data_IF_238339440569
#
_entry.id   IF_238339440569
#
_cell.length_a   1.000
_cell.length_b   1.000
_cell.length_c   1.000
_cell.angle_alpha   90.00
_cell.angle_beta   90.00
_cell.angle_gamma   90.00
#
_symmetry.space_group_name_H-M   'P 1'
#
loop_
_entity.id
_entity.type
_entity.pdbx_description
1 polymer ?
#
# COMPACT_ATOMS: atom_id res chain seq x y z
N UNK A 1 -8.92 -1.56 -17.57
CA UNK A 1 -8.18 -1.30 -16.72
C UNK A 1 -6.34 -1.79 -16.99
N UNK A 2 -6.00 -1.12 -16.38
CA UNK A 2 -4.43 -1.18 -16.99
C UNK A 2 -3.66 -1.00 -15.42
N UNK A 3 -2.80 -2.16 -15.31
CA UNK A 3 -2.25 -2.28 -14.03
C UNK A 3 -0.64 -1.73 -14.62
N UNK A 4 0.09 -0.76 -13.66
CA UNK A 4 1.44 -0.04 -14.13
C UNK A 4 1.92 0.33 -13.19
N UNK A 5 3.35 0.55 -13.20
CA UNK A 5 4.31 0.57 -11.53
C UNK A 5 3.86 2.51 -11.78
N UNK A 6 3.91 2.71 -10.04
CA UNK A 6 4.01 3.86 -9.66
C UNK A 6 4.89 4.46 -10.12
N UNK A 7 4.69 6.00 -11.12
CA UNK A 7 5.55 7.27 -11.36
C UNK A 7 5.93 8.12 -10.34
N UNK A 8 6.67 8.97 -10.68
CA UNK A 8 7.14 10.06 -9.89
C UNK A 8 5.53 10.95 -9.78
N UNK A 9 4.93 11.18 -10.63
CA UNK A 9 4.04 12.08 -10.85
C UNK A 9 2.72 11.62 -10.60
N UNK A 10 2.51 10.70 -9.52
CA UNK A 10 1.33 10.30 -9.35
C UNK A 10 0.98 10.42 -7.66
N UNK A 11 2.04 10.98 -7.55
CA UNK A 11 1.81 11.19 -5.42
C UNK A 11 0.36 11.78 -5.28
N UNK A 12 -0.18 12.99 -6.32
CA UNK A 12 -1.14 13.39 -5.80
C UNK A 12 -2.39 13.05 -5.84
N UNK A 13 -2.72 12.02 -7.24
CA UNK A 13 -3.42 10.86 -7.52
C UNK A 13 -3.53 9.75 -6.74
N UNK A 14 -2.65 9.46 -6.00
CA UNK A 14 -2.45 8.06 -4.77
C UNK A 14 -2.66 8.90 -3.37
N UNK A 15 -2.36 10.33 -2.94
CA UNK A 15 -2.98 10.45 -1.92
C UNK A 15 -4.59 10.84 -1.77
N UNK A 16 -4.92 11.46 -3.14
CA UNK A 16 -6.34 11.62 -3.11
C UNK A 16 -7.46 9.78 -2.75
N UNK A 17 -6.49 9.19 -3.78
CA UNK A 17 -7.57 7.99 -3.66
C UNK A 17 -7.37 7.44 -1.90
N UNK A 18 -6.37 7.28 -1.34
CA UNK A 18 -5.98 6.96 0.17
C UNK A 18 -7.13 7.60 0.82
N UNK A 19 -7.48 8.67 0.90
CA UNK A 19 -8.68 9.74 1.38
C UNK A 19 -9.81 9.57 1.45
N UNK A 20 -9.96 9.22 -0.07
CA UNK A 20 -11.30 8.44 -0.51
C UNK A 20 -11.84 6.81 0.04
N UNK A 21 -10.69 6.30 0.48
CA UNK A 21 -10.25 5.26 0.55
C UNK A 21 -10.71 5.13 2.21
N UNK A 22 -10.48 5.90 2.73
CA UNK A 22 -10.49 5.57 4.06
C UNK A 22 -8.63 5.61 4.80
N UNK A 23 -8.21 6.19 4.13
CA UNK A 23 -6.80 5.74 4.42
C UNK A 23 -6.39 7.39 5.17
N UNK A 24 -5.56 6.78 6.16
CA UNK A 24 -4.98 8.17 6.84
C UNK A 24 -3.53 8.48 6.30
N UNK A 25 -3.07 9.65 6.26
CA UNK A 25 -1.34 10.09 5.77
C UNK A 25 -0.84 9.26 6.91
N UNK A 26 0.23 8.87 6.29
CA UNK A 26 1.19 8.12 7.13
C UNK A 26 2.72 8.80 7.08
N UNK A 27 3.49 8.70 7.89
CA UNK A 27 5.25 8.70 7.69
C UNK A 27 5.28 7.72 6.67
N UNK A 28 6.29 8.94 5.48
CA UNK A 28 6.42 7.97 4.23
C UNK A 28 5.38 7.93 3.09
N UNK A 29 4.56 8.90 3.22
CA UNK A 29 3.20 9.46 2.03
C UNK A 29 3.45 10.37 1.26
N UNK A 30 4.73 10.88 1.66
CA UNK A 30 5.10 12.04 0.78
C UNK A 30 6.11 10.99 -0.40
N UNK A 31 6.13 12.78 -1.53
CA UNK A 31 6.38 12.54 -2.76
C UNK A 31 8.21 11.63 -2.79
N UNK A 32 8.83 12.53 -1.89
CA UNK A 32 10.16 11.96 -1.58
C UNK A 32 10.17 10.85 -0.88
N UNK A 33 9.84 10.32 0.21
CA UNK A 33 9.61 8.72 0.32
C UNK A 33 8.99 7.72 -0.49
N UNK A 34 8.23 7.94 -1.45
CA UNK A 34 7.48 7.29 -2.33
C UNK A 34 8.31 7.05 -3.36
N UNK A 35 9.44 7.95 -3.69
CA UNK A 35 10.14 8.14 -5.05
C UNK A 35 11.17 6.93 -4.42
N UNK A 36 11.69 6.91 -3.10
CA UNK A 36 12.61 6.25 -2.42
C UNK A 36 12.39 4.78 -2.54
N UNK A 37 10.71 4.36 -2.09
CA UNK A 37 10.19 2.99 -1.94
C UNK A 37 10.45 2.85 -2.94
N UNK A 38 10.34 3.07 -4.40
CA UNK A 38 9.68 2.88 -5.40
C UNK A 38 11.34 2.46 -6.03
N UNK A 39 12.36 3.38 -6.14
CA UNK A 39 13.44 3.45 -6.57
C UNK A 39 14.24 1.84 -6.00
N UNK A 40 13.95 1.30 -4.49
CA UNK A 40 14.54 0.40 -3.65
C UNK A 40 13.91 -0.47 -4.49
N UNK A 41 12.46 -0.88 -4.81
CA UNK A 41 11.62 -2.18 -4.58
C UNK A 41 11.13 -1.68 -6.12
N UNK A 42 11.84 -1.95 -6.94
CA UNK A 42 11.56 -1.69 -8.82
C UNK A 42 10.46 -2.79 -8.83
N UNK A 43 8.90 -2.60 -9.40
CA UNK A 43 8.22 -3.77 -9.46
C UNK A 43 6.76 -3.80 -8.57
N UNK A 44 7.59 -3.24 -7.51
CA UNK A 44 6.79 -3.69 -6.33
C UNK A 44 5.76 -2.91 -5.63
N UNK A 45 5.28 -1.76 -6.59
CA UNK A 45 4.69 -0.41 -6.20
C UNK A 45 3.64 -0.46 -7.43
N UNK A 46 2.82 -0.95 -7.49
CA UNK A 46 1.44 -0.74 -8.37
C UNK A 46 0.52 -0.29 -8.06
N UNK A 47 -0.48 0.47 -9.36
CA UNK A 47 -1.30 1.16 -9.42
C UNK A 47 -2.13 0.60 -11.18
N UNK A 48 -3.52 0.61 -10.21
CA UNK A 48 -4.48 0.07 -11.59
C UNK A 48 -5.31 1.34 -11.61
N UNK A 49 -5.34 1.33 -12.81
CA UNK A 49 -5.66 2.79 -13.93
C UNK A 49 -7.15 2.72 -14.38
N UNK A 50 -7.99 3.40 -14.92
CA UNK A 50 -8.57 3.43 -15.91
C UNK A 50 -8.76 4.66 -16.48
N UNK A 51 -8.32 4.67 -17.69
CA UNK A 51 -7.78 6.00 -18.83
C UNK A 51 -6.56 6.62 -17.58
N UNK A 52 -6.02 7.41 -17.47
CA UNK A 52 -5.40 8.58 -16.77
C UNK A 52 -5.47 8.11 -15.21
N UNK A 53 -7.05 7.92 -14.75
CA UNK A 53 -7.17 7.99 -13.41
C UNK A 53 -6.79 6.86 -12.87
N UNK A 54 -5.92 6.66 -11.54
CA UNK A 54 -5.88 6.30 -10.46
C UNK A 54 -6.81 5.36 -9.79
N UNK A 55 -7.44 4.19 -9.72
CA UNK A 55 -8.44 3.94 -9.10
C UNK A 55 -8.54 2.61 -7.90
N UNK A 56 -6.85 2.16 -8.13
CA UNK A 56 -6.27 1.59 -7.05
C UNK A 56 -4.88 1.68 -6.91
N UNK A 57 -4.32 1.28 -5.85
CA UNK A 57 -2.80 1.33 -5.45
C UNK A 57 -2.79 -0.08 -4.43
N UNK A 58 -1.27 -0.80 -4.67
CA UNK A 58 -1.10 -1.37 -3.71
C UNK A 58 0.65 -1.45 -3.63
N UNK A 59 1.33 -0.83 -2.51
CA UNK A 59 2.32 -0.83 -2.84
C UNK A 59 3.48 -1.62 -1.87
N UNK A 60 4.24 -2.26 -1.91
CA UNK A 60 5.04 -3.22 -1.16
C UNK A 60 6.56 -2.66 -1.59
N UNK A 61 7.41 -3.63 -0.21
CA UNK A 61 8.78 -3.83 -0.07
C UNK A 61 9.30 -4.94 0.27
N UNK A 62 10.42 -5.28 0.25
CA UNK A 62 11.46 -6.33 0.18
C UNK A 62 12.45 -5.94 0.51
N UNK A 63 12.94 -6.00 1.58
CA UNK A 63 14.18 -6.20 2.53
C UNK A 63 15.32 -7.11 2.41
N UNK A 64 15.15 -8.66 1.90
CA UNK A 64 15.89 -9.45 1.55
C UNK A 64 16.07 -10.63 2.84
N UNK A 65 14.37 -10.36 3.30
CA UNK A 65 14.17 -11.25 4.34
C UNK A 65 12.54 -11.64 4.45
N UNK A 66 11.97 -10.20 4.46
CA UNK A 66 10.80 -9.74 4.25
C UNK A 66 9.94 -9.33 3.44
N UNK A 67 8.62 -9.59 2.72
CA UNK A 67 8.01 -8.41 2.32
C UNK A 67 7.21 -7.88 2.92
N UNK A 68 6.78 -6.36 3.09
CA UNK A 68 5.28 -5.55 3.33
C UNK A 68 4.75 -4.80 2.23
N UNK A 69 3.73 -5.26 2.58
CA UNK A 69 2.50 -4.59 1.37
C UNK A 69 1.93 -3.04 2.34
N UNK A 70 1.84 -2.23 1.83
CA UNK A 70 1.11 -0.61 2.28
C UNK A 70 0.34 -0.40 1.53
N UNK A 71 -1.21 -0.12 1.82
CA UNK A 71 -1.80 1.31 1.59
C UNK A 71 -2.31 0.41 0.27
N UNK A 72 -2.88 -0.57 -0.03
CA UNK A 72 -4.01 -1.45 -0.31
C UNK A 72 -5.06 -1.18 -0.58
N UNK A 73 -5.32 -0.30 -1.63
CA UNK A 73 -6.72 0.43 -1.52
C UNK A 73 -7.56 0.34 -3.40
N UNK A 74 -8.70 0.35 -2.92
CA UNK A 74 -9.73 0.66 -4.13
C UNK A 74 -10.45 1.76 -3.93
N UNK A 75 -10.54 2.88 -4.82
CA UNK A 75 -11.62 3.93 -4.97
C UNK A 75 -13.05 3.09 -4.22
N UNK A 76 -13.72 3.53 -3.85
CA UNK A 76 -15.02 3.49 -3.63
C UNK A 76 -15.80 3.12 -4.55
N UNK A 77 -15.65 3.65 -6.13
CA UNK A 77 -17.04 3.44 -7.04
C UNK A 77 -15.97 2.14 -8.02
N UNK A 78 -15.01 1.85 -7.63
CA UNK A 78 -14.40 1.06 -8.44
C UNK A 78 -14.06 -0.35 -7.38
N UNK A 79 -14.56 -0.50 -6.25
CA UNK A 79 -14.86 -1.65 -5.58
C UNK A 79 -15.78 -2.66 -6.51
N UNK A 80 -15.83 -3.93 -5.59
CA UNK A 80 -16.08 -5.17 -6.47
C UNK A 80 -15.82 -5.73 -8.07
N UNK A 81 -14.71 -5.37 -8.11
CA UNK A 81 -14.07 -5.93 -9.60
C UNK A 81 -12.93 -6.47 -9.50
N UNK A 82 -12.59 -7.16 -8.19
CA UNK A 82 -11.35 -7.65 -8.11
C UNK A 82 -10.27 -7.20 -8.27
N UNK A 83 -9.84 -5.86 -8.58
CA UNK A 83 -8.57 -5.15 -8.53
C UNK A 83 -7.61 -5.14 -7.93
N UNK A 84 -7.82 -5.05 -6.70
CA UNK A 84 -6.64 -5.24 -5.53
C UNK A 84 -6.41 -6.58 -5.43
N UNK A 85 -7.23 -7.57 -5.71
CA UNK A 85 -6.87 -8.81 -5.81
C UNK A 85 -6.19 -9.24 -6.89
N UNK A 86 -6.45 -8.39 -7.68
CA UNK A 86 -5.03 -8.71 -9.15
C UNK A 86 -3.78 -8.11 -8.89
N UNK A 87 -4.00 -6.37 -8.08
CA UNK A 87 -2.43 -5.94 -7.78
C UNK A 87 -1.91 -7.25 -6.69
N UNK A 88 -2.62 -7.46 -5.82
CA UNK A 88 -2.17 -8.15 -4.79
C UNK A 88 -1.30 -9.08 -5.31
N UNK A 89 -1.76 -10.22 -5.70
CA UNK A 89 -1.52 -11.76 -6.44
C UNK A 89 -0.36 -11.37 -7.70
N UNK A 90 -0.22 -9.96 -8.10
CA UNK A 90 0.95 -9.64 -9.03
C UNK A 90 2.31 -9.34 -8.44
N UNK A 91 2.13 -8.74 -7.20
CA UNK A 91 2.94 -8.42 -6.02
C UNK A 91 3.41 -9.46 -5.43
N UNK A 92 2.89 -10.85 -5.03
CA UNK A 92 3.10 -12.19 -4.74
C UNK A 92 3.66 -12.77 -5.52
N UNK A 93 3.25 -12.73 -6.66
CA UNK A 93 4.48 -13.22 -7.79
C UNK A 93 5.85 -13.05 -7.74
N UNK A 94 6.20 -11.36 -7.90
CA UNK A 94 6.79 -11.00 -7.94
C UNK A 94 8.00 -11.10 -6.87
N UNK A 95 7.28 -11.07 -5.42
CA UNK A 95 8.31 -11.06 -4.58
C UNK A 95 8.32 -12.88 -4.49
N UNK A 96 8.12 -13.76 -4.87
CA UNK A 96 8.60 -14.94 -4.97
C UNK A 96 9.65 -15.28 -5.66
N UNK A 97 9.30 -14.52 -7.04
CA UNK A 97 10.60 -14.61 -7.58
C UNK A 97 11.92 -13.65 -7.26
N UNK A 98 11.91 -12.85 -6.24
CA UNK A 98 12.70 -12.13 -5.57
C UNK A 98 13.46 -13.35 -4.35
N UNK A 99 12.52 -14.09 -4.19
CA UNK A 99 13.34 -14.81 -3.09
C UNK A 99 12.73 -14.91 -1.75
N UNK A 100 11.41 -13.39 -1.37
CA UNK A 100 10.50 -13.38 -0.90
C UNK A 100 9.76 -14.29 -0.25
N UNK A 101 10.31 -15.10 1.20
CA UNK A 101 8.80 -15.85 1.81
C UNK A 101 7.75 -15.80 2.66
N UNK A 102 7.99 -14.34 3.77
CA UNK A 102 6.90 -14.07 3.85
C UNK A 102 6.29 -12.14 3.54
N UNK A 103 5.14 -12.57 3.07
CA UNK A 103 4.21 -11.22 2.90
C UNK A 103 3.93 -10.61 4.08
N UNK A 104 4.23 -9.55 4.61
CA UNK A 104 3.43 -9.13 6.00
C UNK A 104 2.75 -7.86 5.89
N UNK A 105 1.62 -7.33 6.41
CA UNK A 105 0.92 -5.75 6.22
C UNK A 105 0.23 -5.70 8.00
N UNK A 106 -0.05 -5.01 8.05
CA UNK A 106 -1.15 -4.49 8.84
C UNK A 106 -2.25 -4.16 8.68
N UNK A 107 -3.23 -4.28 9.33
CA UNK A 107 -4.55 -4.02 9.16
C UNK A 107 -5.12 -3.67 10.57
N UNK A 108 -5.96 -2.31 10.94
CA UNK A 108 -6.05 -1.66 12.00
C UNK A 108 -7.70 -2.75 12.39
N UNK A 109 -8.04 -3.06 13.45
CA UNK A 109 -8.97 -3.66 14.10
C UNK A 109 -10.29 -3.50 13.70
N UNK A 110 -10.33 -2.10 13.26
CA UNK A 110 -11.86 -1.02 13.21
C UNK A 110 -12.11 -1.58 11.91
N UNK A 111 -11.06 -2.01 10.96
CA UNK A 111 -11.16 -2.38 9.27
C UNK A 111 -11.65 -3.69 9.13
N UNK A 112 -12.89 -4.01 9.28
CA UNK A 112 -13.65 -5.26 9.34
C UNK A 112 -13.13 -5.82 7.64
N UNK A 113 -13.97 -4.83 7.22
CA UNK A 113 -13.82 -5.74 5.33
C UNK A 113 -12.61 -5.63 4.95
N UNK A 114 -11.26 -4.99 5.48
CA UNK A 114 -10.09 -4.96 4.92
C UNK A 114 -9.53 -6.15 5.63
N UNK A 115 -9.85 -6.95 6.73
CA UNK A 115 -9.89 -7.71 7.38
C UNK A 115 -10.44 -9.28 6.91
N UNK A 116 -11.40 -9.38 6.19
CA UNK A 116 -12.21 -10.27 5.38
C UNK A 116 -11.33 -10.26 3.86
N UNK A 117 -11.22 -9.15 3.26
CA UNK A 117 -10.35 -9.27 2.10
C UNK A 117 -9.25 -9.71 2.28
N UNK A 118 -8.33 -10.04 3.42
CA UNK A 118 -6.89 -10.73 3.68
C UNK A 118 -7.38 -12.12 3.49
N UNK A 119 -7.60 -12.29 4.57
CA UNK A 119 -8.65 -13.58 4.74
C UNK A 119 -8.72 -14.32 3.83
N UNK A 120 -9.73 -13.98 2.70
CA UNK A 120 -10.23 -14.57 1.76
C UNK A 120 -8.72 -14.79 0.90
N UNK A 121 -7.47 -14.04 1.03
CA UNK A 121 -6.70 -14.39 0.04
C UNK A 121 -5.41 -15.40 0.52
N UNK A 122 -6.07 -15.69 1.50
CA UNK A 122 -4.93 -16.84 2.32
C UNK A 122 -4.08 -15.89 3.39
N UNK A 123 -4.29 -14.88 4.18
CA UNK A 123 -3.85 -14.00 5.11
C UNK A 123 -3.96 -14.29 6.39
N UNK A 124 -3.48 -14.61 7.16
CA UNK A 124 -3.71 -14.53 8.80
C UNK A 124 -3.73 -14.15 9.75
N UNK A 125 -4.16 -13.60 10.57
CA UNK A 125 -3.71 -12.92 11.64
C UNK A 125 -2.91 -13.05 12.85
N UNK A 126 -1.48 -12.53 12.81
CA UNK A 126 -0.93 -13.41 13.68
C UNK A 126 -0.90 -12.81 15.01
N UNK A 127 -0.34 -13.84 16.39
CA UNK A 127 -0.82 -13.24 17.28
C UNK A 127 0.11 -12.28 17.79
N UNK A 128 0.92 -10.73 17.18
CA UNK A 128 1.87 -10.12 17.19
C UNK A 128 1.17 -8.73 17.74
N UNK A 129 1.90 -7.71 18.57
CA UNK A 129 1.81 -6.69 18.53
C UNK A 129 2.28 -5.39 17.70
N UNK A 130 2.35 -4.58 17.26
CA UNK A 130 3.35 -3.37 16.52
C UNK A 130 3.81 -2.38 17.25
N UNK A 131 4.62 -2.11 17.26
CA UNK A 131 5.76 -0.91 18.23
C UNK A 131 6.24 0.06 16.90
N UNK A 132 5.94 0.99 17.25
CA UNK A 132 6.35 2.29 16.47
C UNK A 132 6.80 3.28 16.92
N UNK A 133 7.85 4.15 16.62
CA UNK A 133 8.12 5.56 16.80
C UNK A 133 8.73 6.12 15.55
N UNK A 134 7.96 7.29 15.29
CA UNK A 134 8.35 8.29 14.52
C UNK A 134 10.11 8.93 14.74
N UNK A 135 11.11 9.07 14.33
CA UNK A 135 12.44 9.21 14.44
C UNK A 135 12.54 10.58 13.73
N UNK A 136 11.27 11.72 13.36
CA UNK A 136 11.14 13.14 12.81
C UNK A 136 10.77 13.60 13.94
N UNK A 137 11.89 14.88 14.33
CA UNK A 137 11.05 15.77 14.96
C UNK A 137 9.71 16.71 14.45
N UNK A 138 8.33 16.01 15.33
CA UNK A 138 7.40 16.96 15.52
C UNK A 138 7.00 18.42 14.33
N UNK A 139 7.82 18.96 14.60
CA UNK A 139 7.85 20.31 13.48
C UNK A 139 7.92 20.04 11.37
N UNK A 140 8.56 18.72 11.73
CA UNK A 140 8.81 17.89 10.21
C UNK A 140 7.29 17.22 10.30
N UNK A 141 6.59 16.76 11.13
CA UNK A 141 5.47 16.20 10.82
C UNK A 141 4.19 16.68 10.83
N UNK A 142 4.18 18.11 10.66
CA UNK A 142 2.49 18.78 10.94
C UNK A 142 1.73 18.70 9.93
N UNK A 143 2.03 17.72 8.87
CA UNK A 143 1.53 17.42 7.38
C UNK A 143 0.66 16.39 8.34
N UNK A 144 1.99 15.33 8.34
CA UNK A 144 1.01 14.16 9.03
C UNK A 144 0.08 13.99 10.55
N UNK A 145 0.08 15.72 11.20
CA UNK A 145 -0.47 15.40 12.31
C UNK A 145 -1.79 16.05 11.62
N UNK A 146 -2.05 16.70 10.62
CA UNK A 146 -3.80 17.24 10.45
C UNK A 146 -4.64 16.52 9.90
N UNK A 147 -4.06 14.71 9.76
CA UNK A 147 -5.14 14.14 9.33
C UNK A 147 -5.23 13.31 11.01
N UNK A 148 -6.73 13.34 11.08
CA UNK A 148 -7.11 12.67 12.25
C UNK A 148 -7.11 10.91 12.63
#
# INVERSE_FOLDING_TARGET
MEIRELSANDGDQLRALWRASGIRHRPGDDDASLATLTSRNPGLCLVGCEGERIVASALAAFDGRRGWAYHVATHPDARRRGIATRLVRLIEDRLRALGCRKLNLIVWEEERDAMLFWAALGYRREPAVEFAKELFDRVGASEAAADP
#
